data_IF_477570366575
#
_entry.id   IF_477570366575
#
_cell.length_a   1.000
_cell.length_b   1.000
_cell.length_c   1.000
_cell.angle_alpha   90.00
_cell.angle_beta   90.00
_cell.angle_gamma   90.00
#
_symmetry.space_group_name_H-M   'P 1'
#
loop_
_entity.id
_entity.type
_entity.pdbx_description
1 polymer ?
#
# COMPACT_ATOMS: atom_id res chain seq x y z
N UNK A 1 -25.32 -58.31 16.62
CA UNK A 1 -25.24 -57.52 14.73
C UNK A 1 -24.23 -56.22 15.54
N UNK A 2 -23.06 -55.95 14.91
CA UNK A 2 -22.55 -54.87 15.31
C UNK A 2 -22.77 -54.40 14.17
N UNK A 3 -22.54 -52.81 14.69
CA UNK A 3 -22.96 -51.23 13.31
C UNK A 3 -21.70 -51.32 13.33
N UNK A 4 -21.34 -51.17 11.81
CA UNK A 4 -20.55 -50.67 11.25
C UNK A 4 -20.30 -49.06 11.08
N UNK A 5 -19.36 -48.91 11.56
CA UNK A 5 -18.53 -47.53 11.65
C UNK A 5 -17.91 -47.25 10.17
N UNK A 6 -19.09 -46.79 9.55
CA UNK A 6 -18.61 -45.97 8.55
C UNK A 6 -17.42 -44.67 8.49
N UNK A 7 -16.36 -45.03 8.71
CA UNK A 7 -15.26 -43.81 8.63
C UNK A 7 -15.28 -42.90 7.57
N UNK A 8 -15.99 -42.42 6.83
CA UNK A 8 -16.01 -41.45 5.88
C UNK A 8 -15.22 -40.32 6.30
N UNK A 9 -13.93 -40.76 5.95
CA UNK A 9 -13.00 -39.55 5.76
C UNK A 9 -13.05 -39.03 4.47
N UNK A 10 -13.88 -37.70 5.06
CA UNK A 10 -13.95 -36.47 4.21
C UNK A 10 -12.41 -36.06 3.78
N UNK A 11 -12.24 -36.15 2.75
CA UNK A 11 -10.81 -35.76 1.90
C UNK A 11 -11.21 -34.50 1.91
N UNK A 12 -10.82 -33.98 2.47
CA UNK A 12 -10.73 -32.02 2.32
C UNK A 12 -9.81 -31.86 1.23
N UNK A 13 -10.48 -31.79 0.25
CA UNK A 13 -10.71 -31.16 -1.11
C UNK A 13 -9.61 -29.95 -0.81
N UNK A 14 -8.26 -29.68 -1.18
CA UNK A 14 -7.38 -28.68 -0.66
C UNK A 14 -8.25 -27.18 -1.32
N UNK A 15 -8.46 -26.59 -0.58
CA UNK A 15 -9.10 -25.62 -1.44
C UNK A 15 -8.06 -24.65 -2.28
N UNK A 16 -8.29 -24.34 -3.29
CA UNK A 16 -7.78 -23.86 -4.61
C UNK A 16 -7.25 -22.29 -3.60
N UNK A 17 -5.86 -22.40 -4.15
CA UNK A 17 -5.42 -21.43 -3.77
C UNK A 17 -5.82 -19.40 -4.12
N UNK A 18 -5.81 -18.67 -3.12
CA UNK A 18 -6.99 -17.39 -3.17
C UNK A 18 -5.91 -16.83 -3.85
N UNK A 19 -6.09 -16.22 -5.45
CA UNK A 19 -5.83 -15.53 -6.27
C UNK A 19 -5.21 -13.34 -6.14
N UNK A 20 -4.06 -13.40 -5.65
CA UNK A 20 -4.06 -12.48 -4.97
C UNK A 20 -3.28 -11.20 -6.31
N UNK A 21 -4.12 -10.18 -6.60
CA UNK A 21 -3.38 -9.22 -7.22
C UNK A 21 -2.67 -8.21 -6.23
N UNK A 22 -1.32 -7.72 -6.30
CA UNK A 22 -0.67 -6.47 -5.65
C UNK A 22 -0.30 -5.71 -6.79
N UNK A 23 -0.65 -4.23 -6.88
CA UNK A 23 -0.19 -3.46 -7.78
C UNK A 23 0.79 -2.69 -7.10
N UNK A 24 2.18 -2.35 -8.12
CA UNK A 24 3.54 -1.91 -7.57
C UNK A 24 4.28 -2.92 -6.78
N UNK A 25 4.28 -3.93 -7.16
CA UNK A 25 4.78 -5.22 -6.23
C UNK A 25 6.31 -5.59 -6.45
N UNK A 26 6.84 -5.19 -7.45
CA UNK A 26 8.56 -5.36 -7.81
C UNK A 26 9.32 -4.87 -6.92
N UNK A 27 9.17 -3.82 -6.05
CA UNK A 27 10.26 -3.53 -4.61
C UNK A 27 9.56 -3.06 -3.57
N UNK A 28 10.30 -3.00 -2.60
CA UNK A 28 9.92 -2.24 -1.45
C UNK A 28 8.86 -3.22 -0.64
N UNK A 29 8.03 -2.92 0.04
CA UNK A 29 6.86 -3.12 0.92
C UNK A 29 5.90 -4.63 -0.45
N UNK A 30 6.06 -3.85 -1.58
CA UNK A 30 5.30 -4.86 -2.28
C UNK A 30 5.42 -5.93 -2.52
N UNK A 31 7.06 -6.30 -2.91
CA UNK A 31 8.01 -7.30 -3.11
C UNK A 31 7.51 -8.03 -1.99
N UNK A 32 8.27 -7.33 -1.19
CA UNK A 32 7.98 -8.75 0.55
C UNK A 32 6.77 -8.66 0.78
N UNK A 33 5.51 -8.17 0.39
CA UNK A 33 4.24 -8.28 0.37
C UNK A 33 4.18 -9.67 -0.53
N UNK A 34 4.61 -9.80 -1.70
CA UNK A 34 4.48 -10.54 -2.88
C UNK A 34 4.77 -12.53 -2.56
N UNK A 35 6.39 -12.02 -1.71
CA UNK A 35 7.02 -12.83 -1.50
C UNK A 35 6.38 -13.87 -0.43
N UNK A 36 5.86 -13.09 0.76
CA UNK A 36 5.42 -14.08 1.88
C UNK A 36 4.02 -14.24 1.85
N UNK A 37 3.16 -13.57 1.11
CA UNK A 37 2.25 -14.71 0.49
C UNK A 37 1.93 -15.21 -0.35
N UNK A 38 2.99 -15.40 -1.34
CA UNK A 38 3.38 -16.61 -1.86
C UNK A 38 4.07 -17.85 -1.17
N UNK A 39 4.95 -17.89 -0.40
CA UNK A 39 5.46 -18.84 0.88
C UNK A 39 4.23 -18.87 1.15
N UNK A 40 2.98 -18.87 1.59
CA UNK A 40 1.83 -18.67 2.47
C UNK A 40 0.84 -18.90 1.39
N UNK A 41 1.28 -19.91 0.26
CA UNK A 41 0.49 -20.99 -0.39
C UNK A 41 -0.65 -19.88 -1.37
N UNK A 42 -0.66 -18.83 -1.27
CA UNK A 42 -1.29 -17.34 -2.41
C UNK A 42 -0.74 -17.65 -3.53
N UNK A 43 -1.76 -17.71 -4.59
CA UNK A 43 -1.08 -17.59 -6.10
C UNK A 43 -1.26 -15.80 -6.57
N UNK A 44 -0.61 -15.55 -6.17
CA UNK A 44 0.18 -14.12 -6.26
C UNK A 44 1.19 -13.12 -7.84
N UNK A 45 -0.10 -12.58 -8.21
CA UNK A 45 0.32 -12.00 -9.37
C UNK A 45 0.62 -10.55 -9.09
N UNK A 46 2.40 -10.16 -8.91
CA UNK A 46 2.99 -9.24 -8.88
C UNK A 46 3.26 -7.82 -9.83
N UNK A 47 2.47 -7.00 -9.79
CA UNK A 47 2.41 -6.17 -10.90
C UNK A 47 3.17 -4.51 -10.82
N UNK A 48 3.76 -4.34 -11.96
CA UNK A 48 5.03 -3.10 -12.03
C UNK A 48 5.27 -2.79 -13.50
N UNK A 49 5.45 -1.68 -13.31
CA UNK A 49 5.99 -0.93 -14.56
C UNK A 49 7.54 -1.51 -15.55
N UNK A 50 8.54 -1.55 -14.79
CA UNK A 50 9.66 -1.66 -14.71
C UNK A 50 10.07 -3.30 -15.34
N UNK A 51 10.39 -3.31 -16.65
CA UNK A 51 10.48 -4.84 -16.71
C UNK A 51 11.67 -5.66 -16.25
N UNK A 52 12.89 -5.02 -15.79
CA UNK A 52 13.73 -5.47 -15.37
C UNK A 52 13.54 -5.73 -13.85
N UNK A 53 13.17 -5.20 -13.27
CA UNK A 53 12.51 -5.27 -11.93
C UNK A 53 11.72 -6.39 -12.00
N UNK A 54 10.49 -6.36 -12.77
CA UNK A 54 9.96 -7.97 -12.90
C UNK A 54 10.57 -9.35 -13.37
N UNK A 55 11.30 -8.98 -14.15
CA UNK A 55 12.54 -10.03 -14.48
C UNK A 55 13.20 -10.35 -13.15
N UNK A 56 13.59 -9.53 -12.14
CA UNK A 56 14.27 -9.60 -10.86
C UNK A 56 13.19 -10.78 -10.04
N UNK A 57 12.17 -10.31 -9.61
CA UNK A 57 11.18 -10.88 -9.04
C UNK A 57 10.65 -11.68 -9.89
N UNK A 58 11.04 -12.60 -10.69
CA UNK A 58 10.54 -13.87 -11.46
C UNK A 58 11.35 -14.56 -11.17
N UNK A 59 12.93 -14.20 -11.41
CA UNK A 59 13.98 -14.89 -11.13
C UNK A 59 13.98 -15.44 -9.58
N UNK A 60 13.15 -14.81 -8.53
CA UNK A 60 13.63 -14.99 -7.02
C UNK A 60 12.58 -15.63 -6.64
N UNK A 61 11.59 -15.77 -7.31
CA UNK A 61 10.45 -16.77 -7.33
C UNK A 61 10.17 -18.21 -7.84
N UNK A 62 11.32 -18.36 -8.77
CA UNK A 62 11.36 -19.48 -9.74
C UNK A 62 12.27 -20.01 -8.65
N UNK A 63 13.44 -19.32 -8.30
CA UNK A 63 14.40 -20.04 -7.14
C UNK A 63 13.73 -20.60 -6.14
N UNK A 64 12.62 -20.00 -5.77
CA UNK A 64 12.04 -20.51 -4.44
C UNK A 64 10.91 -21.42 -4.44
N UNK A 65 10.41 -21.42 -5.83
CA UNK A 65 9.67 -22.05 -6.20
C UNK A 65 8.00 -21.90 -5.62
N UNK A 66 7.94 -20.78 -5.99
CA UNK A 66 6.93 -19.94 -5.73
C UNK A 66 5.81 -19.38 -6.57
N UNK A 67 4.54 -19.76 -6.37
CA UNK A 67 3.18 -19.78 -7.09
C UNK A 67 2.64 -18.40 -7.00
N UNK A 68 4.11 -17.43 -7.93
CA UNK A 68 4.28 -15.82 -8.18
C UNK A 68 4.65 -15.83 -9.45
N UNK A 69 3.81 -14.80 -10.34
CA UNK A 69 3.74 -14.63 -11.45
C UNK A 69 3.99 -13.03 -11.71
N UNK A 70 4.74 -12.64 -12.53
CA UNK A 70 5.15 -10.82 -12.83
C UNK A 70 4.25 -10.38 -13.81
N UNK A 71 3.58 -9.48 -13.81
CA UNK A 71 2.92 -8.79 -15.04
C UNK A 71 3.14 -7.21 -15.22
N UNK A 72 2.99 -6.66 -16.14
CA UNK A 72 3.09 -5.47 -16.40
C UNK A 72 1.73 -4.64 -16.04
N UNK A 73 1.47 -3.70 -15.19
CA UNK A 73 0.76 -2.70 -14.91
C UNK A 73 1.16 -1.05 -14.78
N UNK A 74 0.37 -0.39 -15.71
CA UNK A 74 1.01 1.09 -15.04
C UNK A 74 -1.19 1.68 -14.34
N UNK A 75 -0.68 1.72 -13.00
CA UNK A 75 -1.90 2.27 -12.53
C UNK A 75 -2.71 3.21 -13.11
N UNK A 76 -2.41 4.43 -13.85
CA UNK A 76 -2.44 5.43 -14.60
C UNK A 76 -2.78 5.29 -15.40
N UNK A 77 -2.81 3.78 -16.53
CA UNK A 77 -3.46 3.44 -17.62
C UNK A 77 -4.68 2.75 -17.75
N UNK A 78 -6.09 2.63 -17.94
CA UNK A 78 -6.94 2.02 -17.88
C UNK A 78 -6.71 0.77 -18.61
N UNK A 79 -6.27 1.32 -19.86
CA UNK A 79 -6.02 -0.04 -20.86
C UNK A 79 -4.80 -1.00 -20.35
N UNK A 80 -3.85 -0.25 -19.56
CA UNK A 80 -2.77 -0.98 -18.69
C UNK A 80 -3.61 -2.11 -17.51
N UNK A 81 -4.37 -1.71 -16.95
CA UNK A 81 -5.14 -2.20 -15.69
C UNK A 81 -6.01 -3.67 -16.34
N UNK A 82 -6.47 -2.95 -17.17
CA UNK A 82 -7.72 -3.72 -17.80
C UNK A 82 -6.89 -5.29 -18.99
N UNK A 83 -5.99 -5.14 -19.37
CA UNK A 83 -4.76 -6.05 -20.20
C UNK A 83 -4.34 -6.90 -19.11
N UNK A 84 -3.97 -6.56 -18.11
CA UNK A 84 -3.43 -7.10 -16.96
C UNK A 84 -4.78 -7.81 -16.42
N UNK A 85 -5.86 -7.33 -15.81
CA UNK A 85 -6.69 -8.01 -15.17
C UNK A 85 -7.28 -9.03 -16.49
N UNK A 86 -7.16 -8.71 -17.21
CA UNK A 86 -8.01 -9.80 -18.35
C UNK A 86 -6.72 -11.01 -18.62
N UNK A 87 -5.34 -11.32 -18.44
CA UNK A 87 -3.99 -12.12 -18.46
C UNK A 87 -4.55 -12.98 -17.32
N UNK A 88 -4.70 -12.12 -15.50
CA UNK A 88 -4.80 -12.81 -14.42
C UNK A 88 -6.50 -13.74 -14.31
N UNK A 89 -7.59 -12.85 -15.40
CA UNK A 89 -8.84 -14.00 -15.48
C UNK A 89 -8.35 -15.05 -16.08
N UNK A 90 -7.95 -15.27 -17.10
CA UNK A 90 -7.24 -15.91 -17.88
C UNK A 90 -6.79 -17.14 -17.40
N UNK A 91 -5.65 -17.41 -16.79
CA UNK A 91 -4.58 -17.90 -15.98
C UNK A 91 -5.42 -18.25 -14.46
N UNK A 92 -5.98 -17.80 -14.05
CA UNK A 92 -6.11 -18.35 -12.53
C UNK A 92 -7.62 -17.61 -11.97
N UNK A 93 -8.74 -17.11 -13.11
CA UNK A 93 -10.10 -16.89 -12.68
C UNK A 93 -10.05 -15.61 -12.19
N UNK A 94 -11.07 -14.93 -11.53
CA UNK A 94 -11.09 -13.60 -10.55
C UNK A 94 -10.23 -13.19 -9.10
N UNK A 95 -9.90 -12.16 -9.17
CA UNK A 95 -8.76 -11.54 -8.19
C UNK A 95 -10.32 -12.04 -7.01
N UNK A 96 -9.28 -12.76 -5.43
CA UNK A 96 -9.98 -12.49 -4.44
C UNK A 96 -9.81 -11.86 -3.74
N UNK A 97 -8.51 -11.27 -4.13
CA UNK A 97 -7.89 -10.42 -2.49
C UNK A 97 -7.28 -9.07 -3.82
N UNK A 98 -7.26 -8.09 -3.42
CA UNK A 98 -6.17 -7.08 -4.79
C UNK A 98 -5.87 -5.95 -2.91
N UNK A 99 -4.40 -5.89 -3.37
CA UNK A 99 -3.34 -5.06 -2.55
C UNK A 99 -3.21 -4.08 -3.45
N UNK A 100 -4.02 -2.99 -3.15
CA UNK A 100 -3.62 -1.46 -3.80
C UNK A 100 -1.85 -1.03 -2.90
N UNK A 101 -1.03 -0.93 -3.48
CA UNK A 101 0.37 -0.77 -2.92
C UNK A 101 1.23 0.43 -3.92
N UNK A 102 0.65 0.01 -5.38
CA UNK A 102 1.17 1.20 -5.95
C UNK A 102 1.64 2.83 -5.46
N UNK A 103 2.34 3.21 -5.79
CA UNK A 103 2.32 4.78 -5.18
C UNK A 103 3.93 5.38 -5.23
N UNK A 104 3.84 6.27 -5.15
CA UNK A 104 5.02 7.60 -5.37
C UNK A 104 5.11 8.99 -4.39
N UNK A 105 5.98 9.39 -4.00
CA UNK A 105 6.24 10.50 -2.96
C UNK A 105 6.63 11.66 -3.48
N UNK A 106 6.37 12.55 -3.96
CA UNK A 106 6.91 14.13 -4.02
C UNK A 106 6.52 14.87 -2.97
N UNK A 107 7.83 15.04 -2.40
CA UNK A 107 7.29 16.14 -1.25
C UNK A 107 7.84 17.65 -1.57
N UNK A 108 7.28 18.49 -1.19
CA UNK A 108 6.96 19.91 -1.22
C UNK A 108 6.15 20.67 -0.61
N UNK A 109 6.85 21.76 -0.24
CA UNK A 109 5.91 23.19 -0.63
C UNK A 109 4.60 23.82 -0.51
N UNK A 110 3.24 23.38 -0.42
CA UNK A 110 2.34 23.35 -1.04
C UNK A 110 2.33 24.50 -1.77
N UNK A 111 2.95 25.75 -2.14
CA UNK A 111 2.90 26.95 -2.18
C UNK A 111 3.67 26.73 -3.29
N UNK A 112 4.43 26.09 -3.35
CA UNK A 112 5.71 26.23 -4.49
C UNK A 112 5.62 24.66 -5.43
N UNK A 113 4.79 23.38 -4.82
CA UNK A 113 4.75 22.30 -5.79
C UNK A 113 3.66 23.23 -7.12
N UNK A 114 4.06 21.95 -8.56
CA UNK A 114 4.02 22.57 -9.64
C UNK A 114 2.52 21.40 -9.36
N UNK A 115 1.56 21.99 -10.47
CA UNK A 115 0.21 21.28 -10.62
C UNK A 115 0.12 20.29 -11.13
N UNK A 116 1.27 19.54 -12.39
CA UNK A 116 1.31 18.59 -12.95
C UNK A 116 2.25 17.90 -11.69
N UNK A 117 2.81 18.03 -10.99
CA UNK A 117 3.73 17.07 -9.45
C UNK A 117 2.56 16.78 -8.67
N UNK A 118 1.75 17.67 -8.68
CA UNK A 118 0.29 17.41 -7.53
C UNK A 118 -0.85 16.02 -8.01
N UNK A 119 -0.99 16.43 -9.50
CA UNK A 119 -2.01 15.80 -10.11
C UNK A 119 -0.73 14.27 -10.38
N UNK A 120 0.31 14.21 -10.66
CA UNK A 120 0.90 13.26 -10.71
C UNK A 120 1.02 12.33 -9.78
N UNK A 121 0.97 12.80 -8.42
CA UNK A 121 1.18 12.44 -6.53
C UNK A 121 -0.33 11.83 -6.82
N UNK A 122 -1.60 12.61 -7.34
CA UNK A 122 -3.25 12.10 -6.76
C UNK A 122 -3.60 11.00 -8.08
N UNK A 123 -3.12 10.82 -9.22
CA UNK A 123 -3.00 9.78 -10.18
C UNK A 123 -2.65 8.38 -10.05
N UNK A 124 -1.60 8.47 -9.46
CA UNK A 124 -0.67 7.77 -9.14
C UNK A 124 -1.52 6.64 -7.53
N UNK A 125 -1.44 7.48 -6.95
CA UNK A 125 -1.78 7.37 -5.29
C UNK A 125 -3.26 6.71 -5.08
N UNK A 126 -4.03 8.43 -5.66
CA UNK A 126 -5.35 8.13 -5.29
C UNK A 126 -6.14 7.56 -7.05
N UNK A 127 -6.39 8.54 -7.91
CA UNK A 127 -6.86 7.55 -9.12
C UNK A 127 -6.55 6.44 -9.70
N UNK A 128 -5.31 5.71 -9.35
CA UNK A 128 -4.65 4.38 -10.13
C UNK A 128 -5.83 3.81 -8.86
N UNK A 129 -5.47 3.70 -7.59
CA UNK A 129 -6.69 3.34 -7.05
C UNK A 129 -7.77 2.85 -7.10
N UNK A 130 -8.70 4.29 -7.29
CA UNK A 130 -9.95 4.09 -7.80
C UNK A 130 -9.92 2.95 -8.79
N UNK A 131 -9.17 3.19 -9.84
CA UNK A 131 -9.19 2.71 -11.43
C UNK A 131 -9.16 1.26 -11.20
N UNK A 132 -8.26 0.61 -10.47
CA UNK A 132 -7.63 -0.74 -10.44
C UNK A 132 -8.93 -1.53 -9.36
N UNK A 133 -9.58 -0.82 -8.64
CA UNK A 133 -10.31 -0.97 -7.58
C UNK A 133 -11.87 -1.80 -8.63
N UNK A 134 -12.02 -0.74 -9.45
CA UNK A 134 -12.91 -0.55 -10.09
C UNK A 134 -13.53 -1.54 -11.12
N UNK A 135 -12.43 -1.97 -11.28
CA UNK A 135 -12.32 -3.18 -12.20
C UNK A 135 -12.03 -4.71 -11.56
N UNK A 136 -11.87 -4.63 -10.52
CA UNK A 136 -12.15 -5.97 -9.51
C UNK A 136 -13.21 -6.27 -9.03
N UNK A 137 -13.85 -5.22 -8.60
CA UNK A 137 -14.99 -5.04 -7.60
C UNK A 137 -16.33 -5.52 -8.44
N UNK A 138 -16.95 -5.49 -9.41
CA UNK A 138 -18.01 -6.64 -9.99
C UNK A 138 -18.05 -7.85 -9.60
N UNK A 139 -16.65 -8.53 -9.92
CA UNK A 139 -16.31 -10.06 -9.66
C UNK A 139 -16.50 -10.42 -8.15
N UNK A 140 -15.68 -9.16 -7.47
CA UNK A 140 -16.10 -9.44 -5.84
C UNK A 140 -17.39 -9.58 -6.01
N UNK A 141 -18.06 -8.37 -6.10
CA UNK A 141 -19.53 -8.03 -5.26
C UNK A 141 -20.13 -9.41 -5.86
N UNK A 142 -20.00 -9.58 -6.93
CA UNK A 142 -21.16 -10.99 -7.50
C UNK A 142 -20.89 -12.18 -6.75
N UNK A 143 -19.96 -12.74 -6.77
CA UNK A 143 -19.42 -13.46 -5.90
C UNK A 143 -19.39 -13.67 -4.37
N UNK A 144 -19.97 -12.27 -3.53
CA UNK A 144 -20.21 -11.92 -2.69
C UNK A 144 -18.88 -12.20 -1.54
N UNK A 145 -17.41 -12.02 -2.10
CA UNK A 145 -16.46 -12.44 -1.07
C UNK A 145 -15.40 -11.62 -2.11
N UNK A 146 -14.68 -11.33 -0.91
CA UNK A 146 -13.40 -10.38 -1.68
C UNK A 146 -12.59 -9.40 -0.63
N UNK A 147 -11.46 -8.93 -0.60
CA UNK A 147 -10.92 -8.20 0.34
C UNK A 147 -9.74 -7.67 -0.62
N UNK A 148 -9.90 -5.71 0.19
CA UNK A 148 -9.33 -4.95 -0.68
C UNK A 148 -8.25 -4.33 0.52
N UNK A 149 -7.43 -4.00 0.46
CA UNK A 149 -6.25 -3.49 1.52
C UNK A 149 -5.44 -2.65 0.47
N UNK A 150 -5.95 -1.91 1.00
CA UNK A 150 -4.93 -0.02 0.61
C UNK A 150 -3.93 0.18 1.36
N UNK A 151 -2.69 0.23 0.81
CA UNK A 151 -1.74 1.12 1.44
C UNK A 151 -1.64 2.11 1.53
N UNK A 152 -1.82 2.59 2.89
CA UNK A 152 -2.36 4.14 3.43
C UNK A 152 -0.78 4.52 3.77
N UNK A 153 -0.89 5.35 5.17
CA UNK A 153 0.53 5.93 5.60
C UNK A 153 -0.21 6.36 7.05
N UNK A 154 0.81 6.49 8.21
CA UNK A 154 0.46 7.60 8.72
C UNK A 154 0.35 8.94 8.61
N UNK A 155 0.72 8.91 7.00
CA UNK A 155 0.57 10.55 6.49
C UNK A 155 -1.16 10.68 6.05
N UNK A 156 -1.90 9.54 5.84
CA UNK A 156 -3.21 9.63 5.94
C UNK A 156 -4.33 10.11 7.01
N UNK A 157 -3.34 10.08 8.14
CA UNK A 157 -4.06 10.00 9.44
C UNK A 157 -3.44 11.77 9.94
N UNK A 158 -1.62 12.25 9.39
CA UNK A 158 -1.47 13.30 10.14
C UNK A 158 -0.76 13.88 9.08
N UNK A 159 -1.02 15.42 8.35
CA UNK A 159 0.40 15.55 7.73
C UNK A 159 1.84 16.91 8.72
N UNK A 160 2.41 16.77 8.00
CA UNK A 160 3.88 17.25 8.37
C UNK A 160 4.16 18.12 7.29
N UNK A 161 5.12 19.66 7.73
CA UNK A 161 5.48 20.39 6.38
C UNK A 161 6.01 19.75 5.65
N UNK A 162 5.95 20.04 4.14
CA UNK A 162 6.49 19.84 2.78
C UNK A 162 5.94 18.23 2.40
N UNK A 163 5.49 17.33 3.69
CA UNK A 163 4.32 15.93 2.71
C UNK A 163 2.87 16.60 2.60
N UNK A 164 2.81 17.81 2.51
CA UNK A 164 1.23 18.20 1.92
C UNK A 164 0.28 17.46 0.96
N UNK A 165 1.53 17.52 0.11
CA UNK A 165 1.10 16.57 -1.70
C UNK A 165 0.81 14.79 -1.71
N UNK A 166 2.13 14.69 -0.37
CA UNK A 166 1.58 13.11 -0.74
C UNK A 166 0.58 12.68 0.79
N UNK A 167 0.95 13.93 1.72
CA UNK A 167 -0.72 13.64 2.48
C UNK A 167 -1.77 13.70 2.29
N UNK A 168 -2.43 14.88 0.92
CA UNK A 168 -3.56 14.79 0.31
C UNK A 168 -3.63 13.60 -0.56
N UNK A 169 -2.89 12.83 -1.03
CA UNK A 169 -3.33 11.77 -1.18
C UNK A 169 -3.55 10.21 -0.80
N UNK A 170 -2.89 10.37 0.67
CA UNK A 170 -3.06 9.35 1.52
C UNK A 170 -4.49 9.72 2.35
N UNK A 171 -4.77 10.62 2.55
CA UNK A 171 -5.99 11.15 3.19
C UNK A 171 -7.24 10.83 2.09
N UNK A 172 -7.41 11.43 1.24
CA UNK A 172 -8.02 10.95 -0.04
C UNK A 172 -8.45 9.53 0.14
N UNK A 173 -7.42 8.66 -0.06
CA UNK A 173 -7.52 6.87 -0.25
C UNK A 173 -7.72 6.80 1.61
N UNK A 174 -8.23 6.82 2.59
CA UNK A 174 -8.82 7.22 4.13
C UNK A 174 -10.01 7.31 3.75
N UNK A 175 -10.86 8.31 3.47
CA UNK A 175 -11.47 8.85 3.18
C UNK A 175 -12.38 7.63 2.18
N UNK A 176 -11.83 7.38 1.04
CA UNK A 176 -12.85 6.37 0.17
C UNK A 176 -12.72 5.28 0.86
N UNK A 177 -11.90 4.23 1.53
CA UNK A 177 -12.20 3.53 2.03
C UNK A 177 -12.74 3.58 3.13
N UNK A 178 -13.00 4.36 3.73
CA UNK A 178 -13.94 4.24 4.78
C UNK A 178 -15.44 3.88 3.79
N UNK A 179 -15.86 4.98 2.57
CA UNK A 179 -17.06 4.65 2.14
C UNK A 179 -17.09 3.49 1.62
N UNK A 180 -15.87 2.83 0.80
CA UNK A 180 -16.50 1.61 0.11
C UNK A 180 -16.23 0.12 1.14
N UNK A 181 -15.67 0.89 2.29
CA UNK A 181 -15.91 -0.49 3.45
C UNK A 181 -17.47 -0.66 3.67
N UNK A 182 -18.08 0.37 3.98
CA UNK A 182 -19.80 0.93 4.40
C UNK A 182 -20.66 0.23 2.77
N UNK A 183 -20.35 0.25 1.49
CA UNK A 183 -20.94 0.23 0.52
C UNK A 183 -20.80 -1.01 0.11
N UNK A 184 -19.50 -1.72 0.42
CA UNK A 184 -19.28 -2.99 0.24
C UNK A 184 -19.56 -4.08 0.99
N UNK A 185 -20.30 -3.91 2.25
CA UNK A 185 -20.35 -4.60 3.58
C UNK A 185 -21.47 -5.66 3.09
N UNK A 186 -22.60 -4.75 2.55
CA UNK A 186 -23.79 -5.78 2.14
C UNK A 186 -23.55 -7.00 1.25
N UNK A 187 -22.28 -6.82 0.45
CA UNK A 187 -21.48 -7.40 -0.29
C UNK A 187 -20.57 -8.67 -0.27
N UNK A 188 -20.02 -8.63 1.18
CA UNK A 188 -19.32 -9.69 1.54
C UNK A 188 -18.38 -8.94 1.54
N UNK A 189 -17.74 -7.85 1.15
CA UNK A 189 -16.44 -7.65 -0.10
C UNK A 189 -15.51 -6.89 1.64
N UNK A 190 -14.44 -6.74 1.61
CA UNK A 190 -13.66 -6.40 3.19
C UNK A 190 -12.52 -5.27 2.51
N UNK A 191 -12.67 -4.07 3.29
CA UNK A 191 -12.27 -2.65 3.10
C UNK A 191 -10.96 -2.86 4.21
N UNK A 192 -9.93 -3.00 3.69
CA UNK A 192 -8.82 -2.53 5.14
C UNK A 192 -7.96 -1.52 4.79
N UNK A 193 -7.29 -0.64 5.46
CA UNK A 193 -6.14 -0.03 5.74
C UNK A 193 -5.21 -0.52 6.49
N UNK A 194 -3.99 -0.10 5.87
CA UNK A 194 -2.62 -0.52 6.21
C UNK A 194 -1.74 0.91 6.28
N UNK A 195 -1.48 1.27 7.47
CA UNK A 195 -0.64 2.50 7.98
C UNK A 195 0.48 2.52 8.42
N UNK A 196 1.21 2.08 7.65
CA UNK A 196 2.76 2.30 8.00
C UNK A 196 3.29 3.66 8.29
N UNK A 197 4.28 3.70 9.53
CA UNK A 197 5.23 4.94 9.55
C UNK A 197 6.16 4.95 8.55
N UNK A 198 7.77 5.23 8.65
CA UNK A 198 8.62 5.39 8.01
C UNK A 198 9.20 3.90 7.85
N UNK A 199 8.89 2.85 6.81
CA UNK A 199 9.98 2.44 6.48
C UNK A 199 10.74 2.24 5.32
N UNK A 200 12.49 2.07 5.49
CA UNK A 200 13.84 2.30 4.35
C UNK A 200 12.86 1.41 3.30
N UNK A 201 13.15 1.73 2.28
CA UNK A 201 12.61 1.50 1.03
C UNK A 201 13.28 2.13 -0.59
N UNK A 202 13.42 1.48 -1.30
CA UNK A 202 13.86 2.60 -2.58
C UNK A 202 12.92 3.45 -3.18
N UNK A 203 11.81 3.43 -2.44
CA UNK A 203 10.66 4.93 -2.40
C UNK A 203 11.40 5.98 -2.48
N UNK A 204 11.94 6.25 -0.80
CA UNK A 204 12.13 7.08 -0.45
C UNK A 204 13.44 7.82 -1.04
N UNK A 205 14.20 7.04 -2.21
CA UNK A 205 15.54 7.47 -3.02
C UNK A 205 14.78 8.20 -4.51
N UNK A 206 13.60 7.57 -4.78
CA UNK A 206 12.59 7.78 -5.71
C UNK A 206 12.31 9.09 -5.59
N UNK A 207 11.76 9.03 -3.88
CA UNK A 207 11.08 10.57 -3.72
C UNK A 207 11.84 11.82 -3.89
N UNK A 208 12.80 11.11 -3.04
CA UNK A 208 13.94 12.12 -3.45
C UNK A 208 14.35 12.62 -4.62
N UNK A 209 14.37 11.84 -5.56
CA UNK A 209 14.73 12.52 -7.05
C UNK A 209 13.83 13.17 -7.95
N UNK A 210 12.44 12.72 -7.06
CA UNK A 210 10.79 13.38 -7.93
C UNK A 210 11.40 14.79 -6.99
N UNK A 211 11.97 15.26 -6.10
CA UNK A 211 11.56 16.32 -5.37
C UNK A 211 13.01 17.08 -5.31
N UNK A 212 14.00 16.57 -5.99
CA UNK A 212 14.90 17.15 -6.11
C UNK A 212 14.86 18.72 -6.13
N UNK A 213 14.22 19.20 -7.46
CA UNK A 213 14.40 20.63 -7.74
C UNK A 213 13.49 21.38 -6.61
N UNK A 214 12.57 20.90 -6.04
CA UNK A 214 12.76 21.59 -4.91
C UNK A 214 13.27 21.76 -3.59
N UNK A 215 14.26 20.77 -3.49
CA UNK A 215 15.20 20.70 -2.28
C UNK A 215 16.34 21.96 -2.62
N UNK A 216 16.26 21.93 -3.78
CA UNK A 216 17.80 22.71 -4.75
C UNK A 216 17.37 23.96 -4.99
N UNK A 217 16.12 24.69 -4.96
CA UNK A 217 15.68 26.10 -5.61
C UNK A 217 16.35 26.68 -4.30
N UNK A 218 17.09 28.24 -4.68
CA UNK A 218 18.19 28.43 -4.13
C UNK A 218 17.30 29.26 -3.71
N UNK A 219 16.51 30.37 -4.17
CA UNK A 219 15.58 31.09 -3.51
C UNK A 219 14.43 31.15 -2.75
N UNK A 220 13.84 29.66 -2.22
CA UNK A 220 13.24 29.55 -1.69
C UNK A 220 12.34 29.83 -0.18
N UNK A 221 11.49 30.59 0.22
CA UNK A 221 11.33 30.83 1.19
C UNK A 221 11.42 29.41 2.36
N UNK A 222 10.95 28.63 1.65
CA UNK A 222 11.31 27.16 2.60
C UNK A 222 12.73 26.82 3.04
N UNK A 223 13.41 27.09 2.04
CA UNK A 223 15.10 26.66 2.05
C UNK A 223 15.12 26.25 3.74
N UNK A 224 15.01 27.11 4.83
CA UNK A 224 15.39 26.14 6.27
C UNK A 224 14.69 25.03 6.61
N UNK A 225 13.36 25.39 6.44
CA UNK A 225 12.27 23.92 5.85
C UNK A 225 12.49 22.50 5.68
N UNK A 226 13.01 22.65 3.69
CA UNK A 226 13.88 21.52 3.23
C UNK A 226 15.20 21.27 4.15
N UNK A 227 15.94 22.00 4.43
CA UNK A 227 17.25 21.62 4.91
C UNK A 227 16.99 20.68 6.28
N UNK A 228 15.97 21.18 7.18
CA UNK A 228 15.28 20.60 8.40
C UNK A 228 14.74 19.20 8.40
N UNK A 229 13.79 19.12 7.17
CA UNK A 229 13.41 17.90 6.56
C UNK A 229 14.79 17.13 6.31
N UNK A 230 15.34 17.16 5.30
CA UNK A 230 16.82 16.53 5.00
C UNK A 230 17.60 15.89 6.35
N UNK A 231 17.74 16.33 6.85
CA UNK A 231 18.45 16.07 8.12
C UNK A 231 17.26 14.98 8.72
N UNK A 232 16.17 15.51 9.18
CA UNK A 232 15.27 14.22 9.94
C UNK A 232 15.19 13.09 9.20
N UNK A 233 14.77 13.24 7.67
CA UNK A 233 14.68 12.01 7.13
C UNK A 233 15.92 10.98 7.15
N UNK A 234 17.64 11.65 6.56
CA UNK A 234 18.48 11.13 6.80
C UNK A 234 18.44 10.50 8.24
N UNK A 235 18.01 11.28 9.46
CA UNK A 235 18.44 10.71 11.12
C UNK A 235 17.02 9.28 10.92
N UNK A 236 15.86 9.18 10.13
CA UNK A 236 14.66 8.18 10.45
C UNK A 236 15.61 7.72 8.92
N UNK A 237 16.18 7.18 8.24
CA UNK A 237 16.54 6.26 7.83
C UNK A 237 17.75 5.39 8.49
N UNK A 238 18.27 5.94 9.24
CA UNK A 238 19.72 5.69 9.97
C UNK A 238 19.26 5.20 11.20
N UNK A 239 18.19 5.23 11.59
CA UNK A 239 17.51 5.05 13.07
C UNK A 239 16.07 3.71 12.98
N UNK A 240 15.53 3.84 11.76
CA UNK A 240 14.64 3.04 11.58
C UNK A 240 15.15 1.60 11.55
N UNK A 241 14.72 0.68 12.43
CA UNK A 241 14.77 -0.77 12.37
C UNK A 241 13.76 -1.74 11.63
N UNK A 242 13.01 -0.69 11.13
CA UNK A 242 11.11 -2.00 10.42
C UNK A 242 12.14 -1.87 9.19
N UNK A 243 11.86 -3.25 9.05
CA UNK A 243 12.04 -3.51 7.54
C UNK A 243 10.56 -4.07 6.46
N UNK A 244 10.74 -4.27 5.36
CA UNK A 244 9.51 -4.27 4.47
C UNK A 244 8.76 -5.42 4.87
N UNK A 245 9.43 -6.45 5.68
CA UNK A 245 8.80 -7.81 5.84
C UNK A 245 7.75 -7.80 7.10
N UNK A 246 8.21 -6.74 8.12
CA UNK A 246 6.96 -6.15 8.97
C UNK A 246 5.51 -5.48 8.36
N UNK A 247 5.93 -5.28 7.45
CA UNK A 247 4.87 -4.62 6.72
C UNK A 247 3.65 -6.08 6.15
N UNK A 248 4.42 -6.68 5.46
CA UNK A 248 4.09 -8.13 4.75
C UNK A 248 3.16 -8.71 5.94
N UNK A 249 3.79 -8.70 7.08
CA UNK A 249 3.47 -9.94 8.26
C UNK A 249 2.47 -9.21 8.78
N UNK A 250 1.80 -7.96 8.55
CA UNK A 250 0.51 -7.11 9.20
C UNK A 250 -0.58 -7.38 8.16
N UNK A 251 -0.39 -7.52 6.85
CA UNK A 251 -0.86 -7.91 5.76
C UNK A 251 -1.22 -9.31 6.14
N UNK A 252 -0.29 -9.77 6.11
CA UNK A 252 -0.61 -11.58 6.07
C UNK A 252 -1.42 -12.19 7.32
N UNK A 253 -1.41 -11.37 8.83
CA UNK A 253 -2.82 -11.47 9.69
C UNK A 253 -3.85 -11.09 9.14
N UNK A 254 -4.20 -9.43 8.29
CA UNK A 254 -5.33 -9.38 8.39
C UNK A 254 -5.81 -10.04 7.43
N UNK A 255 -5.31 -10.66 6.35
CA UNK A 255 -5.70 -11.57 5.09
C UNK A 255 -6.45 -12.89 5.76
N UNK A 256 -5.33 -13.31 7.28
CA UNK A 256 -6.28 -14.66 8.11
C UNK A 256 -7.06 -14.17 8.86
N UNK A 257 -7.79 -12.87 8.97
CA UNK A 257 -8.26 -12.92 10.04
C UNK A 257 -10.19 -13.04 9.97
N UNK A 258 -10.68 -13.81 10.06
CA UNK A 258 -12.13 -14.11 10.01
C UNK A 258 -12.98 -12.46 9.87
N UNK A 259 -12.48 -11.77 10.94
CA UNK A 259 -13.47 -10.21 10.64
C UNK A 259 -12.07 -9.47 11.64
N UNK A 260 -11.40 -8.90 9.70
CA UNK A 260 -10.52 -7.72 10.13
C UNK A 260 -10.78 -5.99 10.63
N UNK A 261 -10.13 -5.94 11.02
CA UNK A 261 -10.09 -4.31 11.69
C UNK A 261 -9.83 -3.59 10.09
N UNK A 262 -10.76 -2.29 10.12
CA UNK A 262 -10.65 -1.43 9.18
C UNK A 262 -9.31 -0.73 8.78
N UNK A 263 -8.52 -1.09 10.00
CA UNK A 263 -7.32 -0.19 10.44
C UNK A 263 -6.18 -0.76 10.78
N UNK A 264 -5.07 -1.52 10.11
CA UNK A 264 -3.61 -1.67 10.49
C UNK A 264 -2.56 -0.76 10.84
N UNK A 265 -2.19 -0.47 11.83
CA UNK A 265 -0.40 0.36 11.99
C UNK A 265 0.01 -1.03 11.74
N UNK A 266 1.44 -0.86 11.43
CA UNK A 266 2.44 -1.33 10.88
C UNK A 266 3.75 -1.48 12.21
N UNK A 267 4.29 0.12 12.54
CA UNK A 267 5.80 0.30 13.10
C UNK A 267 4.24 0.58 14.73
N UNK A 268 5.68 0.89 16.08
CA UNK A 268 5.22 1.56 16.78
C UNK A 268 4.87 3.12 16.93
N UNK A 269 5.69 3.80 15.85
CA UNK A 269 5.83 5.09 15.53
C UNK A 269 4.48 5.28 14.83
N UNK A 270 3.91 4.94 14.46
CA UNK A 270 2.66 4.89 13.27
C UNK A 270 1.29 4.99 14.67
N UNK A 271 1.48 3.51 15.38
CA UNK A 271 0.92 3.25 16.86
C UNK A 271 0.53 4.94 17.45
N UNK A 272 1.76 5.38 17.78
CA UNK A 272 1.73 6.20 18.78
C UNK A 272 1.08 7.41 18.26
N UNK A 273 0.97 7.75 16.93
CA UNK A 273 0.78 9.00 15.89
C UNK A 273 -0.41 8.80 16.02
N UNK A 274 -1.21 7.40 15.52
CA UNK A 274 -2.54 7.46 15.54
C UNK A 274 -3.22 7.87 16.52
N UNK A 275 -2.94 7.26 17.64
CA UNK A 275 -3.68 7.25 19.02
C UNK A 275 -3.22 9.17 19.71
N UNK A 276 -2.11 9.62 19.07
CA UNK A 276 -2.02 10.91 19.73
C UNK A 276 -2.86 12.11 18.65
N UNK A 277 -3.20 11.57 17.31
CA UNK A 277 -4.25 12.55 16.46
C UNK A 277 -5.22 11.94 17.55
N UNK A 278 -5.84 11.13 17.53
CA UNK A 278 -7.03 10.95 18.59
C UNK A 278 -7.26 12.15 20.09
N UNK A 279 -6.24 12.30 20.76
CA UNK A 279 -5.92 12.60 22.28
C UNK A 279 -5.62 13.99 22.19
N UNK A 280 -5.12 14.52 21.20
CA UNK A 280 -4.38 16.01 21.27
C UNK A 280 -5.10 16.73 20.12
N UNK A 281 -5.17 18.04 20.82
CA UNK A 281 -5.81 19.06 19.79
C UNK A 281 -4.74 19.93 18.65
N UNK A 282 -5.55 19.92 17.55
CA UNK A 282 -4.59 20.94 16.44
C UNK A 282 -3.53 21.61 17.31
N UNK A 283 -3.76 22.57 18.24
CA UNK A 283 -2.90 23.11 18.54
C UNK A 283 -1.50 22.25 19.31
N UNK A 284 -1.57 21.63 20.22
CA UNK A 284 -1.12 20.58 20.77
C UNK A 284 0.25 19.75 19.84
N UNK A 285 -0.71 19.61 18.67
CA UNK A 285 0.06 18.52 17.28
C UNK A 285 1.00 19.68 16.87
N UNK A 286 0.36 20.55 16.55
CA UNK A 286 1.67 21.43 15.93
C UNK A 286 2.49 21.98 16.35
N UNK A 287 2.25 22.26 17.74
CA UNK A 287 3.66 22.10 18.37
C UNK A 287 4.92 21.61 18.35
N UNK A 288 4.43 20.07 18.60
CA UNK A 288 4.78 19.10 18.78
C UNK A 288 5.54 18.96 17.07
N UNK A 289 4.83 19.32 16.28
CA UNK A 289 5.50 18.66 14.67
C UNK A 289 6.46 20.06 14.31
N UNK A 290 5.97 21.73 15.00
CA UNK A 290 6.84 22.58 14.57
C UNK A 290 8.49 22.48 15.86
N UNK A 291 8.23 22.39 16.91
CA UNK A 291 9.85 21.73 17.47
C UNK A 291 10.76 21.36 16.43
N UNK A 292 10.30 20.22 15.67
CA UNK A 292 10.65 19.15 15.01
C UNK A 292 11.05 19.67 13.89
N UNK A 293 10.71 21.08 13.50
CA UNK A 293 11.18 21.94 11.78
C UNK A 293 11.75 23.00 12.54
N UNK A 294 11.98 23.14 13.77
CA UNK A 294 12.93 24.32 13.71
C UNK A 294 12.20 25.55 13.89
N UNK A 295 10.64 25.26 14.42
CA UNK A 295 9.83 26.56 14.55
C UNK A 295 9.95 26.38 16.21
N UNK A 296 9.81 27.59 16.46
CA UNK A 296 9.66 28.47 17.79
C UNK A 296 8.17 27.94 18.49
#
# INVERSE_FOLDING_TARGET
MPKALNSEREETALAEPKTVLITGATDGLGKATALMLARNGYHVFATGRDAERRALLTADATTQNLPLETLEMDVTSDESVARALDEIHSKAGPVDILINNAGIGIIAAMEEISFADLHKQLETNFFGVVRVTQHVLPDMRSRRRGRIINMSSISGVWSVPLFGPYSSSKFALEAISDAWRLELAPFGVRVILIEPAYIPTSMADRSRALSASYFEKPDSPYATVYSSFLKRWRSSTEKSRAVPDDCARVILRALRDSSPRARYTVTREARVASLLKRLLTDRARDRIVLKGFGGR
#
